data_IF_327252639945
#
_entry.id   IF_327252639945
#
_cell.length_a   1.000
_cell.length_b   1.000
_cell.length_c   1.000
_cell.angle_alpha   90.00
_cell.angle_beta   90.00
_cell.angle_gamma   90.00
#
_symmetry.space_group_name_H-M   'P 1'
#
loop_
_entity.id
_entity.type
_entity.pdbx_description
1 polymer ?
#
# COMPACT_ATOMS: atom_id res chain seq x y z
N UNK A 1 16.99 5.32 0.39
CA UNK A 1 16.48 4.55 1.67
C UNK A 1 17.64 4.05 2.49
N UNK A 2 16.99 4.41 3.97
CA UNK A 2 17.38 4.71 5.30
C UNK A 2 17.47 3.03 5.74
N UNK A 3 18.60 2.63 6.81
CA UNK A 3 18.71 1.32 7.64
C UNK A 3 17.14 1.08 7.92
N UNK A 4 16.64 2.18 8.33
CA UNK A 4 15.27 1.54 8.66
C UNK A 4 14.00 1.38 7.83
N UNK A 5 14.52 2.12 6.76
CA UNK A 5 13.05 1.65 5.29
C UNK A 5 13.35 0.49 5.06
N UNK A 6 14.61 -0.24 4.96
CA UNK A 6 15.15 -1.59 4.68
C UNK A 6 14.57 -2.09 5.51
N UNK A 7 14.78 -2.28 7.02
CA UNK A 7 14.01 -3.13 8.17
C UNK A 7 12.20 -2.75 8.09
N UNK A 8 11.94 -1.96 7.46
CA UNK A 8 10.63 -1.91 7.50
C UNK A 8 10.28 -3.17 6.27
N UNK A 9 10.69 -2.92 5.07
CA UNK A 9 10.83 -3.67 3.97
C UNK A 9 10.67 -4.82 3.74
N UNK A 10 11.39 -5.22 5.06
CA UNK A 10 11.57 -6.27 4.89
C UNK A 10 10.82 -7.38 6.26
N UNK A 11 10.52 -6.38 7.30
CA UNK A 11 9.30 -6.93 8.54
C UNK A 11 8.03 -6.57 7.17
N UNK A 12 7.55 -6.22 6.07
CA UNK A 12 6.39 -5.93 5.34
C UNK A 12 6.52 -7.54 4.67
N UNK A 13 7.78 -7.74 4.02
CA UNK A 13 7.96 -8.42 2.86
C UNK A 13 7.93 -10.33 4.09
N UNK A 14 8.08 -10.19 5.13
CA UNK A 14 7.98 -11.07 5.97
C UNK A 14 6.24 -11.24 6.62
N UNK A 15 5.39 -10.21 6.69
CA UNK A 15 4.10 -10.36 7.06
C UNK A 15 3.71 -10.85 6.07
N UNK A 16 3.91 -11.03 4.72
CA UNK A 16 3.47 -11.34 3.62
C UNK A 16 3.00 -12.84 2.89
N UNK A 17 4.09 -13.43 4.16
CA UNK A 17 4.16 -14.96 3.30
C UNK A 17 3.22 -15.99 3.52
N UNK A 18 1.98 -15.92 3.53
CA UNK A 18 0.82 -16.57 3.27
C UNK A 18 0.18 -15.93 2.08
N UNK A 19 0.27 -15.01 1.32
CA UNK A 19 0.40 -14.32 0.07
C UNK A 19 0.72 -15.10 -1.10
N UNK A 20 -0.20 -14.78 -2.34
CA UNK A 20 0.19 -15.27 -3.47
C UNK A 20 1.41 -14.33 -4.28
N UNK A 21 1.81 -14.52 -5.25
CA UNK A 21 3.39 -13.82 -5.57
C UNK A 21 2.73 -12.20 -6.05
N UNK A 22 1.44 -12.37 -6.72
CA UNK A 22 0.84 -10.95 -7.26
C UNK A 22 0.67 -10.66 -6.12
N UNK A 23 -0.10 -11.24 -4.81
CA UNK A 23 -0.43 -10.46 -3.94
C UNK A 23 0.62 -9.42 -3.50
N UNK A 24 1.57 -9.89 -2.99
CA UNK A 24 2.72 -9.86 -2.43
C UNK A 24 3.57 -8.46 -2.89
N UNK A 25 3.50 -8.68 -4.55
CA UNK A 25 4.10 -7.91 -5.57
C UNK A 25 3.32 -6.55 -5.19
N UNK A 26 1.93 -6.39 -5.45
CA UNK A 26 1.20 -5.62 -4.99
C UNK A 26 1.29 -4.70 -3.81
N UNK A 27 1.37 -5.60 -2.83
CA UNK A 27 1.64 -5.19 -1.31
C UNK A 27 2.82 -3.99 -1.01
N UNK A 28 4.20 -4.88 -1.83
CA UNK A 28 5.65 -4.29 -1.90
C UNK A 28 5.60 -2.76 -2.97
N UNK A 29 4.64 -2.77 -4.08
CA UNK A 29 4.58 -1.99 -4.95
C UNK A 29 3.94 -0.96 -3.98
N UNK A 30 2.92 -1.34 -3.23
CA UNK A 30 2.20 0.14 -2.59
C UNK A 30 2.54 1.00 -1.19
N UNK A 31 3.93 0.07 -0.77
CA UNK A 31 5.11 -0.06 0.29
C UNK A 31 6.66 1.32 -0.31
N UNK A 32 6.34 0.71 -1.69
CA UNK A 32 8.23 1.44 -1.78
C UNK A 32 7.61 2.64 -3.04
N UNK A 33 6.61 2.66 -3.68
CA UNK A 33 5.70 3.84 -4.61
C UNK A 33 6.27 5.02 -4.15
N UNK A 34 6.58 6.24 -4.48
CA UNK A 34 6.01 7.83 -3.76
C UNK A 34 4.91 7.71 -3.51
N UNK A 35 4.36 8.70 -2.62
CA UNK A 35 2.65 8.80 -2.20
C UNK A 35 3.12 10.07 -1.83
N UNK A 36 1.04 10.83 -1.94
CA UNK A 36 1.43 12.01 -1.41
C UNK A 36 1.48 12.21 -0.02
N UNK A 37 1.01 13.39 0.20
CA UNK A 37 0.43 13.07 1.83
C UNK A 37 -0.19 13.02 2.31
N UNK A 38 -1.41 12.14 1.94
CA UNK A 38 -2.27 11.39 2.53
C UNK A 38 -1.63 9.92 2.57
N UNK A 39 -0.69 9.65 1.84
CA UNK A 39 0.08 8.61 1.84
C UNK A 39 -0.74 7.31 0.26
N UNK A 40 -1.36 8.01 -0.15
CA UNK A 40 -2.04 7.61 -1.16
C UNK A 40 -0.99 7.66 -2.70
N UNK A 41 -1.21 6.97 -3.49
CA UNK A 41 -0.52 6.54 -5.02
C UNK A 41 -1.21 7.14 -5.78
N UNK A 42 -0.87 8.38 -6.31
CA UNK A 42 -1.27 9.24 -7.43
C UNK A 42 -0.95 8.80 -8.96
N UNK A 43 -1.29 7.50 -9.25
CA UNK A 43 -0.65 6.77 -10.26
C UNK A 43 -2.22 5.82 -10.69
N UNK A 44 -2.40 5.66 -11.89
CA UNK A 44 -3.64 4.82 -12.31
C UNK A 44 -3.40 3.38 -12.31
N UNK A 45 -4.17 2.23 -12.22
CA UNK A 45 -4.51 1.22 -12.13
C UNK A 45 -3.12 0.63 -13.31
N UNK A 46 -3.56 1.21 -14.49
CA UNK A 46 -2.65 0.73 -15.67
C UNK A 46 -1.70 1.00 -15.61
N UNK A 47 -1.17 2.18 -15.59
CA UNK A 47 0.31 2.55 -15.29
C UNK A 47 1.00 1.57 -14.04
N UNK A 48 0.43 1.11 -12.94
CA UNK A 48 0.95 0.36 -11.66
C UNK A 48 1.14 -1.20 -12.56
N UNK A 49 -0.12 -1.37 -13.16
CA UNK A 49 0.14 -3.01 -14.04
C UNK A 49 1.24 -2.84 -14.67
N UNK A 50 1.96 -2.11 -15.57
CA UNK A 50 2.63 -2.17 -15.99
C UNK A 50 3.91 -2.02 -15.41
N UNK A 51 4.01 -0.93 -14.39
CA UNK A 51 4.47 -1.09 -13.46
C UNK A 51 5.49 -2.48 -12.79
N UNK A 52 4.83 -3.11 -12.72
CA UNK A 52 4.71 -4.51 -12.22
C UNK A 52 4.84 -5.88 -13.06
N UNK A 53 4.67 -5.39 -14.55
CA UNK A 53 4.32 -6.15 -15.75
C UNK A 53 3.37 -7.23 -15.47
N UNK A 54 2.27 -6.51 -15.04
CA UNK A 54 0.93 -7.77 -15.40
C UNK A 54 -0.01 -6.94 -15.88
N UNK A 55 -1.05 -8.01 -16.05
CA UNK A 55 -2.35 -7.24 -17.46
C UNK A 55 -3.09 -6.78 -16.30
N UNK A 56 -3.07 -5.09 -16.69
CA UNK A 56 -4.47 -4.47 -15.76
C UNK A 56 -5.45 -5.47 -15.44
N UNK A 57 -6.15 -6.63 -16.09
CA UNK A 57 -7.19 -6.96 -15.52
C UNK A 57 -7.00 -8.06 -13.80
N UNK A 58 -5.68 -8.39 -14.42
CA UNK A 58 -4.94 -9.24 -13.30
C UNK A 58 -4.43 -8.52 -12.21
N UNK A 59 -3.61 -7.40 -12.40
CA UNK A 59 -3.63 -6.22 -11.55
C UNK A 59 -4.54 -5.93 -10.80
N UNK A 60 -6.19 -5.34 -11.38
CA UNK A 60 -7.32 -4.94 -10.89
C UNK A 60 -8.12 -5.80 -9.96
N UNK A 61 -7.78 -6.92 -10.39
CA UNK A 61 -8.30 -8.70 -9.30
C UNK A 61 -7.25 -8.39 -8.30
N UNK A 62 -6.47 -8.80 -8.15
CA UNK A 62 -5.03 -8.55 -7.05
C UNK A 62 -5.71 -7.76 -5.82
N UNK A 63 -5.32 -6.08 -6.46
CA UNK A 63 -5.36 -5.37 -5.73
C UNK A 63 -6.73 -5.33 -5.12
N UNK A 64 -8.28 -6.14 -6.01
CA UNK A 64 -8.99 -6.06 -5.15
C UNK A 64 -9.18 -7.22 -3.89
N UNK A 65 -8.17 -8.16 -4.38
CA UNK A 65 -8.30 -9.37 -3.36
C UNK A 65 -7.55 -8.70 -1.80
N UNK A 66 -6.45 -7.97 -2.31
CA UNK A 66 -5.71 -7.11 -1.27
C UNK A 66 -6.40 -6.25 0.07
N UNK A 67 -7.19 -5.53 -0.68
CA UNK A 67 -8.21 -4.54 -0.43
C UNK A 67 -9.00 -5.29 0.68
N UNK A 68 -9.37 -6.71 0.19
CA UNK A 68 -10.94 -7.69 0.53
C UNK A 68 -9.85 -7.75 1.80
N UNK A 69 -8.38 -8.21 1.80
CA UNK A 69 -7.63 -8.97 2.98
C UNK A 69 -6.85 -7.57 3.83
N UNK A 70 -7.78 -6.17 3.84
CA UNK A 70 -7.33 -5.12 4.62
C UNK A 70 -6.07 -4.72 4.41
N UNK A 71 -5.03 -4.76 3.57
CA UNK A 71 -3.65 -4.52 3.51
C UNK A 71 -3.90 -3.33 2.35
N UNK A 72 -4.79 -2.69 1.85
CA UNK A 72 -4.93 -1.37 0.92
C UNK A 72 -6.71 -0.99 1.20
N UNK A 73 -6.60 0.25 1.64
CA UNK A 73 -8.07 1.29 1.79
C UNK A 73 -7.79 2.32 0.58
N UNK A 74 -9.21 2.10 0.01
CA UNK A 74 -9.35 3.31 -1.08
C UNK A 74 -9.10 5.19 -0.28
N UNK A 75 -8.51 6.24 -0.54
CA UNK A 75 -7.94 7.31 0.11
C UNK A 75 -8.72 8.20 -0.69
N UNK A 76 -8.85 8.43 -2.00
CA UNK A 76 -9.44 9.54 -2.15
C UNK A 76 -10.10 9.37 -3.84
N UNK A 77 -10.97 10.13 -4.41
CA UNK A 77 -11.38 10.08 -5.98
C UNK A 77 -11.35 11.52 -6.33
N UNK A 78 -10.25 11.97 -7.44
CA UNK A 78 -10.33 12.82 -8.29
C UNK A 78 -10.58 12.57 -9.70
N UNK A 79 -11.78 13.20 -9.90
CA UNK A 79 -12.95 12.65 -11.15
C UNK A 79 -13.57 10.98 -11.18
N UNK A 80 -13.25 10.18 -12.12
CA UNK A 80 -13.46 9.22 -12.27
C UNK A 80 -12.07 8.22 -11.73
N UNK A 81 -10.99 8.50 -11.48
CA UNK A 81 -9.86 7.88 -10.79
C UNK A 81 -10.06 7.95 -9.29
N UNK A 82 -9.82 6.54 -9.26
CA UNK A 82 -9.82 6.27 -7.30
C UNK A 82 -8.46 5.64 -6.89
N UNK A 83 -7.71 6.65 -5.93
CA UNK A 83 -6.23 5.97 -5.14
C UNK A 83 -6.55 5.50 -4.21
N UNK A 84 -5.16 4.67 -3.57
CA UNK A 84 -5.34 3.74 -3.03
C UNK A 84 -3.69 3.66 -2.08
N UNK A 85 -3.92 3.45 -0.54
CA UNK A 85 -2.78 3.11 -0.40
C UNK A 85 -2.66 2.13 0.63
N UNK A 86 -1.26 1.89 1.53
CA UNK A 86 -1.07 0.79 2.24
C UNK A 86 -1.58 0.87 3.55
N UNK A 87 -2.25 0.20 4.08
CA UNK A 87 -3.03 0.70 5.18
C UNK A 87 -1.90 0.90 6.23
N UNK A 88 -1.72 2.04 7.39
CA UNK A 88 -0.68 2.20 7.90
C UNK A 88 -0.54 1.10 9.25
N UNK A 89 -1.26 0.31 9.68
CA UNK A 89 -1.30 -0.44 10.74
C UNK A 89 -0.23 -1.67 9.88
N UNK A 90 -0.17 -2.14 8.90
CA UNK A 90 0.90 -2.84 8.26
C UNK A 90 2.30 -2.38 7.82
N UNK A 91 2.39 -0.82 8.18
CA UNK A 91 3.77 0.11 8.14
C UNK A 91 4.30 -0.34 9.46
N UNK A 92 3.76 -0.76 10.43
CA UNK A 92 4.26 -0.58 11.77
C UNK A 92 3.93 1.07 12.50
N UNK A 93 3.05 1.95 11.70
CA UNK A 93 2.90 3.18 12.57
C UNK A 93 1.72 3.06 13.50
N UNK A 94 1.93 2.60 14.96
CA UNK A 94 1.27 2.76 15.98
C UNK A 94 1.01 4.69 15.77
N UNK A 95 0.00 4.61 15.21
CA UNK A 95 -0.52 5.72 15.60
C UNK A 95 -1.31 6.76 17.06
N UNK A 96 -0.07 6.44 17.53
CA UNK A 96 -0.06 6.75 19.20
C UNK A 96 -0.42 8.36 18.78
N UNK A 97 -1.09 8.97 18.66
CA UNK A 97 -1.74 10.06 19.18
C UNK A 97 -1.50 10.70 20.72
N UNK A 98 -0.53 10.96 21.24
CA UNK A 98 -0.13 11.33 22.95
C UNK A 98 -1.37 12.34 23.02
N UNK A 99 -2.45 11.80 23.80
CA UNK A 99 -3.25 12.58 24.58
C UNK A 99 -2.76 14.02 25.06
N UNK A 100 -3.10 15.05 24.83
CA UNK A 100 -2.46 16.32 25.46
C UNK A 100 -3.32 16.31 26.81
N UNK A 101 -3.43 16.06 27.79
CA UNK A 101 -3.75 16.32 29.08
C UNK A 101 -3.57 18.20 29.16
N UNK A 102 -4.67 18.78 28.76
CA UNK A 102 -4.86 19.92 29.41
C UNK A 102 -5.12 20.17 30.93
N UNK A 103 -3.55 20.93 31.21
CA UNK A 103 -3.46 21.64 32.32
C UNK A 103 -4.00 23.01 32.36
#
# INVERSE_FOLDING_TARGET
MTSDDKQKNLNLLKATVGMTANQRLVVMLYALHPTDRSGAILETAANLAKLVGMAPPVFSRTRKQVIEAGWLEETEKIGHIRYYRLDPKHLGENVVVPLRRAT
#
